data_IF_142085416368
#
_entry.id   IF_142085416368
#
_cell.length_a   1.000
_cell.length_b   1.000
_cell.length_c   1.000
_cell.angle_alpha   90.00
_cell.angle_beta   90.00
_cell.angle_gamma   90.00
#
_symmetry.space_group_name_H-M   'P 1'
#
loop_
_entity.id
_entity.type
_entity.pdbx_description
1 polymer ?
#
# COMPACT_ATOMS: atom_id res chain seq x y z
N UNK A 1 -17.68 1.59 11.18
CA UNK A 1 -18.20 1.12 10.04
C UNK A 1 -16.58 1.22 9.07
N UNK A 2 -16.49 0.31 8.03
CA UNK A 2 -15.54 0.60 6.84
C UNK A 2 -16.39 1.20 5.78
N UNK A 3 -15.75 2.40 5.66
CA UNK A 3 -16.00 3.50 4.47
C UNK A 3 -15.32 3.32 3.24
N UNK A 4 -16.17 3.14 2.21
CA UNK A 4 -15.33 3.17 1.06
C UNK A 4 -14.67 5.07 0.89
N UNK A 5 -12.95 4.28 1.01
CA UNK A 5 -11.86 5.36 1.16
C UNK A 5 -12.04 5.86 -0.64
N UNK A 6 -11.72 6.96 -0.95
CA UNK A 6 -11.16 7.62 -1.87
C UNK A 6 -9.77 7.21 -1.80
N UNK A 7 -9.04 7.19 -3.32
CA UNK A 7 -7.33 7.09 -3.42
C UNK A 7 -6.77 8.76 -3.28
N UNK A 8 -7.61 9.53 -3.15
CA UNK A 8 -7.07 10.98 -2.63
C UNK A 8 -7.20 11.04 -1.41
N UNK A 9 -7.81 10.09 -0.42
CA UNK A 9 -7.95 10.67 1.04
C UNK A 9 -7.24 9.20 1.54
N UNK A 10 -6.12 8.40 0.86
CA UNK A 10 -5.00 7.46 1.71
C UNK A 10 -4.10 8.29 2.06
N UNK A 11 -3.10 8.24 3.46
CA UNK A 11 -2.07 8.48 3.65
C UNK A 11 -1.24 7.52 4.20
N UNK A 12 -0.37 7.40 2.91
CA UNK A 12 0.91 6.87 3.27
C UNK A 12 1.50 6.69 3.81
N UNK A 13 2.53 5.60 4.40
CA UNK A 13 2.36 3.87 3.65
C UNK A 13 0.94 4.12 4.21
N UNK A 14 0.65 2.30 3.75
CA UNK A 14 -0.37 1.82 3.93
C UNK A 14 0.17 0.42 3.80
N UNK A 15 -0.13 -0.36 4.96
CA UNK A 15 -0.21 -1.71 5.57
C UNK A 15 -1.22 -2.53 5.16
N UNK A 16 -0.43 -3.68 4.65
CA UNK A 16 -1.58 -4.93 4.59
C UNK A 16 -1.33 -5.52 6.05
N UNK A 17 -3.16 -5.59 6.15
CA UNK A 17 -3.53 -6.27 7.78
C UNK A 17 -3.30 -7.76 7.32
N UNK A 18 -4.29 -8.03 6.40
CA UNK A 18 -5.12 -9.56 6.17
C UNK A 18 -6.20 -9.84 4.94
N UNK A 19 -6.74 -11.18 4.92
CA UNK A 19 -7.84 -11.34 4.35
C UNK A 19 -8.77 -11.01 5.51
N UNK A 20 -8.74 -11.24 6.67
CA UNK A 20 -9.71 -11.45 7.81
C UNK A 20 -10.19 -10.20 7.86
N UNK A 21 -11.63 -9.74 8.12
CA UNK A 21 -12.25 -8.65 8.62
C UNK A 21 -11.30 -8.14 9.80
N UNK A 22 -10.77 -6.62 10.18
CA UNK A 22 -10.94 -6.44 11.53
C UNK A 22 -12.13 -6.14 12.36
N UNK A 23 -12.04 -6.05 13.52
CA UNK A 23 -13.09 -6.29 14.30
C UNK A 23 -12.67 -4.39 14.68
N UNK A 24 -13.61 -3.94 15.11
CA UNK A 24 -13.84 -2.41 15.26
C UNK A 24 -14.15 -2.78 16.65
N UNK A 25 -13.85 -1.71 17.97
CA UNK A 25 -14.65 -1.72 19.18
C UNK A 25 -14.25 -0.59 19.90
N UNK A 26 -14.83 0.10 20.22
CA UNK A 26 -14.54 1.76 20.75
C UNK A 26 -12.88 2.37 20.61
N UNK A 27 -13.26 2.56 19.05
CA UNK A 27 -12.04 2.67 18.84
C UNK A 27 -10.23 2.24 18.44
N UNK A 28 -10.44 1.08 19.07
CA UNK A 28 -9.71 0.22 18.97
C UNK A 28 -10.10 -0.80 17.61
N UNK A 29 -8.90 -1.17 16.64
CA UNK A 29 -8.64 -2.29 15.96
C UNK A 29 -7.84 -3.39 15.88
N UNK A 30 -8.60 -4.43 15.87
CA UNK A 30 -8.07 -5.94 16.68
C UNK A 30 -8.25 -6.39 15.33
N UNK A 31 -7.26 -7.81 15.49
CA UNK A 31 -7.05 -8.71 14.46
C UNK A 31 -7.14 -9.87 14.79
N UNK A 32 -7.91 -10.59 14.62
CA UNK A 32 -8.67 -11.81 15.27
C UNK A 32 -7.74 -12.81 14.32
N UNK A 33 -7.04 -14.03 15.36
CA UNK A 33 -6.44 -15.43 14.92
C UNK A 33 -7.43 -16.58 14.93
N UNK A 34 -8.20 -17.53 13.83
CA UNK A 34 -8.59 -18.65 14.17
C UNK A 34 -7.12 -19.93 14.04
N UNK A 35 -7.34 -20.24 14.52
CA UNK A 35 -6.75 -21.54 14.74
C UNK A 35 -7.40 -23.08 15.08
N UNK A 36 -6.91 -23.72 13.47
CA UNK A 36 -8.46 -25.16 13.91
C UNK A 36 -6.67 -26.04 14.33
N UNK A 37 -7.17 -26.95 14.95
CA UNK A 37 -6.66 -28.18 16.19
C UNK A 37 -6.87 -29.50 15.30
N UNK A 38 -5.99 -30.42 15.22
CA UNK A 38 -6.18 -31.42 14.07
C UNK A 38 -7.65 -32.51 15.18
N UNK A 39 -7.83 -32.25 16.32
CA UNK A 39 -8.40 -32.73 17.17
C UNK A 39 -10.51 -32.27 16.87
N UNK A 40 -10.12 -31.15 15.94
CA UNK A 40 -11.43 -30.18 15.62
C UNK A 40 -12.00 -29.33 16.27
N UNK A 41 -10.39 -28.89 17.31
CA UNK A 41 -11.21 -27.66 18.27
C UNK A 41 -10.69 -26.57 17.73
N UNK A 42 -11.43 -25.25 18.07
CA UNK A 42 -10.90 -24.13 17.26
C UNK A 42 -10.03 -23.69 18.97
N UNK A 43 -8.96 -22.77 18.57
CA UNK A 43 -8.85 -21.14 19.25
C UNK A 43 -8.39 -20.24 18.78
N UNK A 44 -9.13 -19.09 19.58
CA UNK A 44 -9.22 -17.92 19.13
C UNK A 44 -7.88 -16.94 19.77
N UNK A 45 -7.28 -16.03 19.01
CA UNK A 45 -6.44 -15.28 19.47
C UNK A 45 -6.82 -13.86 18.96
N UNK A 46 -6.81 -13.14 19.18
CA UNK A 46 -6.77 -11.62 19.20
C UNK A 46 -5.46 -10.81 19.59
N UNK A 47 -4.78 -9.68 18.42
CA UNK A 47 -3.83 -8.59 18.83
C UNK A 47 -4.66 -7.41 18.18
N UNK A 48 -3.62 -6.36 18.28
CA UNK A 48 -4.04 -4.94 18.23
C UNK A 48 -3.40 -4.75 16.86
N UNK A 49 -4.13 -4.07 16.10
CA UNK A 49 -3.45 -3.90 14.96
C UNK A 49 -3.55 -1.61 15.25
N UNK A 50 -4.35 -1.66 15.83
CA UNK A 50 -4.40 0.44 16.39
C UNK A 50 -5.16 0.63 17.45
N UNK A 51 -5.09 1.52 18.00
CA UNK A 51 -5.96 2.05 19.28
C UNK A 51 -6.52 3.41 19.52
N UNK A 52 -6.97 3.92 18.43
CA UNK A 52 -7.37 5.60 18.23
C UNK A 52 -7.64 6.36 19.86
N UNK A 53 -7.82 5.57 20.22
CA UNK A 53 -8.36 6.19 21.90
C UNK A 53 -6.92 6.95 22.36
N UNK A 54 -5.82 6.08 21.77
CA UNK A 54 -4.62 6.82 22.47
C UNK A 54 -3.99 8.00 21.84
N UNK A 55 -3.90 9.11 22.42
CA UNK A 55 -2.97 10.24 21.86
C UNK A 55 -1.80 9.90 21.24
N UNK A 56 -1.91 10.72 19.71
CA UNK A 56 -1.04 11.17 18.65
C UNK A 56 -1.64 10.62 17.52
N UNK A 57 -1.45 11.52 16.93
CA UNK A 57 -2.25 12.13 15.30
C UNK A 57 -2.03 10.63 14.24
N UNK A 58 -0.63 9.63 14.03
CA UNK A 58 -0.58 8.85 13.54
C UNK A 58 -0.58 7.67 14.22
N UNK A 59 -0.71 6.56 13.39
CA UNK A 59 -0.72 4.95 13.56
C UNK A 59 0.81 4.65 14.24
N UNK A 60 1.79 5.19 13.97
CA UNK A 60 3.08 4.50 14.25
C UNK A 60 2.74 5.32 15.44
N UNK A 61 2.82 6.45 16.08
CA UNK A 61 2.74 7.05 17.44
C UNK A 61 2.05 6.09 18.24
N UNK A 62 1.38 5.85 18.13
CA UNK A 62 -0.30 5.15 18.57
C UNK A 62 0.64 3.62 19.17
N UNK A 63 0.80 2.80 18.13
CA UNK A 63 1.67 1.78 17.92
C UNK A 63 3.02 1.35 18.77
N UNK A 64 3.64 2.34 19.17
CA UNK A 64 5.00 2.73 19.63
C UNK A 64 4.57 2.75 21.14
N UNK A 65 3.44 3.42 21.39
CA UNK A 65 3.23 2.87 22.82
C UNK A 65 3.07 1.88 23.77
N UNK A 66 1.37 1.21 22.38
CA UNK A 66 1.54 -0.41 22.71
C UNK A 66 2.78 -0.98 22.39
N UNK A 67 3.26 -1.24 21.97
CA UNK A 67 4.87 -2.22 21.79
C UNK A 67 5.25 -1.69 23.57
N UNK A 68 5.74 -0.35 23.87
CA UNK A 68 5.97 -0.04 25.27
C UNK A 68 5.20 -0.47 26.45
N UNK A 69 4.19 -0.41 26.43
CA UNK A 69 3.74 -1.28 27.69
C UNK A 69 3.13 -2.59 27.53
N UNK A 70 4.24 -3.69 26.45
CA UNK A 70 3.94 -4.74 26.29
C UNK A 70 2.58 -5.49 26.12
N UNK A 71 2.00 -4.44 24.98
CA UNK A 71 0.20 -4.88 24.56
C UNK A 71 0.78 -5.94 23.27
N UNK A 72 0.11 -7.08 22.92
CA UNK A 72 0.45 -7.71 21.73
C UNK A 72 -0.62 -6.97 20.55
N UNK A 73 0.97 -6.96 19.70
CA UNK A 73 0.30 -6.21 18.43
C UNK A 73 0.56 -7.44 17.62
N UNK A 74 -0.69 -6.74 15.95
CA UNK A 74 -0.30 -7.52 15.22
C UNK A 74 0.80 -6.82 14.37
N UNK A 75 2.15 -7.54 13.54
CA UNK A 75 3.06 -6.78 13.20
C UNK A 75 2.57 -6.60 11.71
N UNK A 76 2.73 -5.62 11.08
CA UNK A 76 2.69 -4.69 9.83
C UNK A 76 4.47 -4.68 8.85
N UNK A 77 4.08 -5.99 8.50
CA UNK A 77 5.74 -6.12 7.76
C UNK A 77 5.78 -5.49 6.44
N UNK A 78 4.61 -5.70 5.59
CA UNK A 78 4.65 -4.43 4.13
C UNK A 78 3.75 -3.61 4.24
N UNK A 79 5.08 -2.48 3.80
CA UNK A 79 4.45 -1.40 3.59
C UNK A 79 4.26 -0.63 2.17
N UNK A 80 3.90 -0.38 1.76
CA UNK A 80 3.29 0.52 0.18
C UNK A 80 3.19 1.75 0.33
N UNK A 81 4.28 2.56 -0.24
CA UNK A 81 4.53 4.11 0.04
C UNK A 81 3.91 5.07 -1.24
N UNK A 82 3.31 4.43 -2.47
CA UNK A 82 2.87 5.12 -3.53
C UNK A 82 2.23 4.03 -4.14
N UNK A 83 0.55 5.50 -5.02
CA UNK A 83 -0.34 4.13 -5.75
C UNK A 83 -0.42 3.56 -6.34
N UNK A 84 0.83 3.46 -7.52
CA UNK A 84 0.76 2.64 -8.58
C UNK A 84 1.33 0.79 -7.40
N UNK A 85 2.10 1.14 -6.14
CA UNK A 85 2.41 -0.60 -5.93
C UNK A 85 1.63 -0.91 -5.00
N UNK A 86 0.39 0.50 -4.68
CA UNK A 86 -0.75 -0.27 -4.08
C UNK A 86 -2.08 -0.64 -4.88
N UNK A 87 -2.09 -0.21 -6.46
CA UNK A 87 -2.93 -0.45 -7.61
C UNK A 87 -1.54 -1.91 -7.91
N UNK A 88 -1.09 -2.60 -7.86
CA UNK A 88 -0.44 -3.71 -8.19
C UNK A 88 -0.50 -4.86 -6.99
N UNK A 89 -0.30 -4.46 -5.66
CA UNK A 89 -0.49 -5.35 -4.73
C UNK A 89 -2.25 -5.71 -4.09
N UNK A 90 -2.85 -4.96 -4.12
CA UNK A 90 -4.14 -4.63 -3.97
C UNK A 90 -4.82 -5.91 -4.85
N UNK A 91 -5.44 -6.93 -3.82
CA UNK A 91 -7.15 -7.41 -3.75
C UNK A 91 -8.21 -6.64 -3.30
N UNK A 92 -9.58 -7.09 -3.82
CA UNK A 92 -10.58 -6.67 -3.18
C UNK A 92 -11.08 -7.17 -1.97
N UNK A 93 -10.12 -8.43 -1.72
CA UNK A 93 -10.43 -9.15 -0.56
C UNK A 93 -9.18 -8.64 0.55
N UNK A 94 -8.22 -8.15 0.52
CA UNK A 94 -7.41 -7.45 1.18
C UNK A 94 -7.89 -6.41 2.46
N UNK A 95 -7.58 -6.44 3.56
CA UNK A 95 -7.60 -5.06 4.34
C UNK A 95 -6.24 -4.70 4.54
N UNK A 96 -6.54 -3.06 4.52
CA UNK A 96 -5.14 -2.54 4.56
C UNK A 96 -5.60 -1.44 5.98
N UNK A 97 -4.33 -0.97 6.17
CA UNK A 97 -4.24 0.65 6.95
C UNK A 97 -3.57 1.67 6.75
N UNK A 98 -3.80 2.78 6.42
CA UNK A 98 -3.14 3.52 5.79
C UNK A 98 -2.29 4.55 7.30
N UNK A 99 -1.36 5.32 7.54
CA UNK A 99 -0.38 5.66 8.21
C UNK A 99 -1.03 6.67 9.72
N UNK A 100 -2.60 7.38 8.84
CA UNK A 100 -3.47 7.67 9.99
C UNK A 100 -4.13 7.06 10.55
N UNK A 101 -4.29 5.52 10.71
CA UNK A 101 -4.82 4.75 11.00
C UNK A 101 -6.26 4.36 10.13
N UNK A 102 -6.40 4.82 9.11
CA UNK A 102 -7.82 4.27 8.40
C UNK A 102 -7.57 2.83 8.52
N UNK A 103 -8.16 2.65 8.08
CA UNK A 103 -9.07 0.59 7.77
C UNK A 103 -9.92 0.82 6.38
N UNK A 104 -9.38 -0.06 5.04
CA UNK A 104 -10.34 -0.14 4.48
C UNK A 104 -9.49 -1.42 3.59
N UNK A 105 -10.61 -1.49 2.37
CA UNK A 105 -10.06 -2.51 1.37
C UNK A 105 -10.39 -1.47 -0.20
N UNK A 106 -9.44 -1.72 -0.88
CA UNK A 106 -9.35 -1.29 -2.08
C UNK A 106 -10.09 -1.61 -3.72
N UNK A 107 -11.12 -1.40 -3.73
CA UNK A 107 -11.53 -2.53 -4.85
C UNK A 107 -11.62 -1.97 -6.10
N UNK A 108 -11.01 -2.50 -6.89
CA UNK A 108 -10.46 -2.18 -8.30
C UNK A 108 -11.70 -2.43 -9.53
N UNK A 109 -11.90 -1.24 -10.58
CA UNK A 109 -13.60 -1.18 -10.67
C UNK A 109 -13.24 -0.24 -12.09
N UNK A 110 -12.37 0.05 -12.30
CA UNK A 110 -11.96 0.71 -13.64
C UNK A 110 -10.95 0.12 -14.78
N UNK A 111 -10.77 -0.23 -15.58
CA UNK A 111 -10.13 -0.90 -16.53
C UNK A 111 -9.41 0.69 -17.20
N UNK A 112 -7.78 0.67 -17.23
CA UNK A 112 -7.16 1.69 -17.64
C UNK A 112 -5.83 0.97 -18.50
N UNK A 113 -5.49 1.91 -19.27
CA UNK A 113 -4.13 1.78 -20.09
C UNK A 113 -2.73 1.73 -19.51
N UNK A 114 -2.16 0.76 -19.51
CA UNK A 114 -1.09 0.81 -19.21
C UNK A 114 0.05 1.08 -20.21
N UNK A 115 1.02 1.93 -20.47
CA UNK A 115 2.03 2.55 -21.57
C UNK A 115 3.09 2.35 -21.26
N UNK A 116 4.16 1.60 -22.54
CA UNK A 116 5.50 1.79 -21.68
C UNK A 116 6.05 3.02 -22.50
N UNK A 117 7.20 3.68 -21.60
CA UNK A 117 7.71 4.56 -22.34
C UNK A 117 8.67 4.81 -21.91
N UNK A 118 10.01 5.53 -22.58
CA UNK A 118 11.34 5.61 -22.00
C UNK A 118 11.87 6.46 -21.15
N UNK A 119 12.36 5.92 -20.33
CA UNK A 119 13.38 6.75 -19.46
C UNK A 119 14.13 7.95 -19.86
N UNK A 120 13.77 9.07 -19.42
CA UNK A 120 14.56 10.35 -19.76
C UNK A 120 15.57 10.51 -18.80
N UNK A 121 15.40 10.61 -17.69
CA UNK A 121 16.39 10.64 -16.89
C UNK A 121 15.87 9.59 -15.40
N UNK A 122 17.03 9.08 -14.66
CA UNK A 122 16.99 8.67 -13.02
C UNK A 122 18.04 9.53 -12.31
N UNK A 123 17.47 10.23 -11.47
CA UNK A 123 18.06 11.65 -10.66
C UNK A 123 17.50 10.66 -8.96
N UNK A 124 18.93 9.76 -9.00
CA UNK A 124 19.44 9.61 -7.24
C UNK A 124 18.89 10.38 -6.66
N UNK A 125 18.36 9.76 -5.27
CA UNK A 125 18.20 10.75 -4.08
C UNK A 125 19.08 10.24 -3.02
N UNK A 126 19.71 11.13 -2.41
CA UNK A 126 20.67 11.10 -1.23
C UNK A 126 20.03 10.08 -0.34
N UNK A 127 18.74 10.74 -0.15
CA UNK A 127 18.25 9.56 1.39
C UNK A 127 17.79 8.27 0.63
N UNK A 128 17.97 7.47 -0.39
CA UNK A 128 17.29 6.46 -0.84
C UNK A 128 16.53 6.92 -1.93
N UNK A 129 16.61 5.93 -3.11
CA UNK A 129 15.20 5.64 -3.86
C UNK A 129 15.98 6.77 -5.34
N UNK A 130 14.90 6.95 -5.81
CA UNK A 130 15.31 8.02 -7.51
C UNK A 130 14.05 8.50 -7.68
N UNK A 131 13.71 9.49 -7.99
CA UNK A 131 13.32 10.23 -9.21
C UNK A 131 13.17 9.96 -10.68
N UNK A 132 12.17 9.70 -11.18
CA UNK A 132 12.28 9.39 -12.74
C UNK A 132 11.43 10.09 -13.83
N UNK A 133 11.94 10.91 -14.83
CA UNK A 133 11.56 11.55 -15.47
C UNK A 133 11.13 10.45 -16.91
N UNK A 134 10.20 10.40 -17.45
CA UNK A 134 9.73 9.84 -18.64
C UNK A 134 9.36 10.74 -19.86
N UNK A 135 9.95 9.87 -20.93
CA UNK A 135 10.12 10.89 -21.88
C UNK A 135 8.52 11.32 -22.38
N UNK A 136 8.33 12.13 -22.82
CA UNK A 136 7.15 12.22 -23.15
C UNK A 136 5.61 13.35 -22.37
N UNK A 137 6.47 12.71 -20.91
CA UNK A 137 5.21 13.25 -19.68
C UNK A 137 6.01 14.24 -18.75
N UNK A 138 5.33 15.01 -18.21
CA UNK A 138 5.97 16.22 -17.69
C UNK A 138 6.09 16.03 -16.20
N UNK A 139 4.99 14.96 -15.55
CA UNK A 139 5.34 14.68 -14.26
C UNK A 139 6.53 13.81 -13.74
N UNK A 140 7.17 13.98 -12.94
CA UNK A 140 8.10 13.05 -12.00
C UNK A 140 7.40 12.47 -11.04
N UNK A 141 8.21 11.17 -11.10
CA UNK A 141 7.80 9.82 -10.33
C UNK A 141 8.83 9.37 -9.16
N UNK A 142 8.74 9.22 -8.04
CA UNK A 142 9.28 8.78 -6.71
C UNK A 142 9.37 6.82 -7.12
N UNK A 143 10.47 6.32 -6.68
CA UNK A 143 10.74 5.33 -6.69
C UNK A 143 11.25 4.52 -5.40
N UNK A 144 11.10 3.84 -4.57
CA UNK A 144 11.77 3.47 -3.33
C UNK A 144 13.23 3.05 -3.61
N UNK A 145 13.60 2.30 -4.18
CA UNK A 145 15.17 2.05 -4.81
C UNK A 145 15.44 2.87 -6.17
N UNK A 146 16.82 2.77 -6.38
CA UNK A 146 17.27 3.33 -7.50
C UNK A 146 17.53 2.36 -8.45
N UNK A 147 16.90 2.06 -9.88
CA UNK A 147 16.84 1.58 -10.43
C UNK A 147 18.27 1.38 -10.82
N UNK A 148 18.05 -0.15 -11.90
CA UNK A 148 19.69 -0.44 -12.54
C UNK A 148 19.42 0.45 -13.35
N UNK A 149 21.11 1.14 -14.10
CA UNK A 149 21.47 1.27 -15.47
C UNK A 149 20.23 0.64 -16.57
N UNK A 150 20.32 -0.61 -16.48
CA UNK A 150 19.63 -1.46 -17.29
C UNK A 150 18.01 -1.33 -17.74
N UNK A 151 17.95 -0.73 -16.66
CA UNK A 151 16.39 -0.16 -16.72
C UNK A 151 15.88 1.16 -17.56
N UNK A 152 15.24 0.66 -18.68
CA UNK A 152 15.35 1.85 -19.67
C UNK A 152 13.91 2.51 -19.86
N UNK A 153 12.99 1.80 -19.68
CA UNK A 153 11.35 1.66 -19.26
C UNK A 153 10.46 2.06 -18.56
N UNK A 154 9.43 2.81 -18.32
CA UNK A 154 8.74 2.92 -17.79
C UNK A 154 7.67 2.37 -17.96
N UNK A 155 6.64 1.68 -16.97
CA UNK A 155 5.23 1.66 -17.28
C UNK A 155 4.88 2.67 -16.40
N UNK A 156 3.76 3.47 -17.77
CA UNK A 156 2.84 4.49 -16.77
C UNK A 156 1.40 3.93 -16.50
N UNK A 157 0.41 4.19 -15.61
CA UNK A 157 -0.98 4.19 -16.08
C UNK A 157 -1.58 5.28 -16.39
N UNK A 158 -2.26 5.07 -17.36
CA UNK A 158 -2.58 6.87 -18.00
C UNK A 158 -4.25 6.93 -17.70
N UNK A 159 -4.52 7.74 -16.44
CA UNK A 159 -6.05 7.99 -15.72
C UNK A 159 -6.46 9.26 -16.01
N UNK A 160 -7.02 10.13 -17.32
CA UNK A 160 -7.15 11.05 -17.71
C UNK A 160 -6.06 11.96 -18.01
N UNK A 161 -5.85 12.85 -16.99
CA UNK A 161 -4.74 14.00 -17.54
C UNK A 161 -3.56 13.50 -16.38
N UNK A 162 -4.14 12.73 -15.91
CA UNK A 162 -2.66 11.86 -14.61
C UNK A 162 -2.08 10.91 -15.00
N UNK A 163 -0.79 11.02 -14.90
CA UNK A 163 -0.08 9.66 -15.16
C UNK A 163 0.61 8.67 -13.63
N UNK A 164 0.20 7.49 -13.39
CA UNK A 164 0.81 6.70 -12.49
C UNK A 164 2.14 6.12 -12.96
N UNK A 165 3.19 6.13 -12.32
CA UNK A 165 4.17 5.10 -12.26
C UNK A 165 3.51 3.70 -11.53
N UNK A 166 4.13 2.93 -12.54
CA UNK A 166 3.33 1.78 -12.17
C UNK A 166 4.52 0.24 -12.17
N UNK A 167 5.04 0.71 -13.26
CA UNK A 167 6.30 -0.17 -13.06
C UNK A 167 7.71 0.33 -13.79
N UNK A 168 8.85 -0.41 -14.08
CA UNK A 168 9.84 -0.56 -14.67
C UNK A 168 10.78 -1.46 -15.22
N UNK A 169 10.93 -1.57 -16.08
CA UNK A 169 11.42 -2.48 -17.02
C UNK A 169 12.87 -2.34 -17.99
N UNK A 170 13.50 -3.53 -18.06
CA UNK A 170 14.81 -3.63 -18.89
C UNK A 170 14.48 -3.02 -20.59
N UNK A 171 13.15 -4.16 -20.94
CA UNK A 171 12.91 -3.78 -22.01
C UNK A 171 10.98 -2.97 -22.57
N UNK A 172 11.16 -2.85 -23.55
CA UNK A 172 9.77 -2.15 -24.10
C UNK A 172 9.04 -3.01 -24.56
N UNK A 173 8.10 -3.05 -23.58
CA UNK A 173 6.74 -3.72 -23.44
C UNK A 173 5.44 -3.48 -24.38
N UNK A 174 4.31 -4.08 -25.22
CA UNK A 174 3.06 -3.39 -25.78
C UNK A 174 2.28 -3.02 -24.66
N UNK A 175 1.36 -1.40 -25.04
CA UNK A 175 0.06 -1.37 -24.18
C UNK A 175 -0.31 -2.65 -24.05
N UNK A 176 -0.93 -2.28 -22.72
CA UNK A 176 -1.96 -3.19 -21.97
C UNK A 176 -2.98 -2.29 -21.08
N UNK A 177 -3.70 -3.07 -20.68
CA UNK A 177 -4.70 -2.75 -19.67
C UNK A 177 -4.56 -3.12 -18.51
N UNK A 178 -4.62 -2.32 -17.41
CA UNK A 178 -5.22 -2.81 -15.68
C UNK A 178 -6.15 -2.27 -15.18
N UNK A 179 -6.77 -2.89 -14.33
CA UNK A 179 -7.85 -2.52 -13.00
C UNK A 179 -7.53 -1.79 -12.26
N UNK A 180 -7.89 -0.81 -12.17
CA UNK A 180 -7.62 0.68 -10.76
C UNK A 180 -8.81 0.74 -10.20
#
# INVERSE_FOLDING_TARGET
>A
MTKPISLTEIVYPVFKIGTERPLFEEGVVLYIYHFRHDDGTYDTKYSIIDDRTLAGDTLAKRRIYLVKTGVKIKKLSRAVFFLGDLIKVAKASTWMIDSAGNVFQYKKTKSVKLVYKPIKQVIPIKSGGAIIEVQGIASRFKCLYKPSNNVKYAGVIEYGMAYILYDLSTEQFDSTRRMI
#
